data_IF_919926317717
#
_entry.id   IF_919926317717
#
_cell.length_a   1.000
_cell.length_b   1.000
_cell.length_c   1.000
_cell.angle_alpha   90.00
_cell.angle_beta   90.00
_cell.angle_gamma   90.00
#
_symmetry.space_group_name_H-M   'P 1'
#
loop_
_entity.id
_entity.type
_entity.pdbx_description
1 polymer ?
#
# COMPACT_ATOMS: atom_id res chain seq x y z
N UNK A 1 15.98 4.36 -4.36
CA UNK A 1 16.50 5.74 -4.77
C UNK A 1 15.09 6.15 -5.83
N UNK A 2 15.03 7.40 -5.02
CA UNK A 2 13.33 8.31 -5.78
C UNK A 2 13.91 8.77 -7.22
N UNK A 3 12.65 8.06 -7.99
CA UNK A 3 12.68 8.57 -9.41
C UNK A 3 12.59 9.73 -9.17
N UNK A 4 13.75 10.40 -9.91
CA UNK A 4 14.14 11.74 -10.79
C UNK A 4 12.62 12.35 -11.43
N UNK A 5 12.01 13.90 -10.79
CA UNK A 5 10.91 14.20 -11.40
C UNK A 5 10.99 15.16 -12.70
N UNK A 6 11.93 14.26 -13.50
CA UNK A 6 12.56 15.17 -15.00
C UNK A 6 10.89 14.48 -16.26
N UNK A 7 11.37 15.42 -16.49
CA UNK A 7 10.10 15.68 -17.68
C UNK A 7 8.46 16.13 -17.14
N UNK A 8 8.14 16.03 -15.92
CA UNK A 8 7.14 16.29 -14.83
C UNK A 8 6.63 17.81 -15.68
N UNK A 9 5.57 18.38 -15.71
CA UNK A 9 5.06 19.79 -16.31
C UNK A 9 4.88 20.27 -14.42
N UNK A 10 4.82 21.53 -14.39
CA UNK A 10 4.48 21.98 -13.00
C UNK A 10 3.83 21.62 -11.94
N UNK A 11 2.22 21.64 -13.14
CA UNK A 11 0.70 20.90 -12.53
C UNK A 11 1.26 19.82 -12.45
N UNK A 12 1.50 18.65 -13.02
CA UNK A 12 2.03 17.31 -12.63
C UNK A 12 2.56 16.97 -11.10
N UNK A 13 3.54 17.87 -11.13
CA UNK A 13 4.05 18.27 -9.75
C UNK A 13 3.33 18.57 -8.60
N UNK A 14 2.30 19.44 -9.06
CA UNK A 14 1.48 19.89 -7.77
C UNK A 14 0.50 18.79 -7.38
N UNK A 15 -0.17 18.40 -8.49
CA UNK A 15 -0.95 17.53 -8.47
C UNK A 15 -0.64 16.21 -7.48
N UNK A 16 0.76 15.43 -7.91
CA UNK A 16 1.40 14.58 -7.27
C UNK A 16 1.40 15.02 -5.51
N UNK A 17 2.15 16.19 -5.68
CA UNK A 17 2.35 16.62 -4.23
C UNK A 17 0.58 16.71 -3.30
N UNK A 18 -0.33 17.31 -3.78
CA UNK A 18 -1.83 17.25 -3.12
C UNK A 18 -1.68 15.56 -3.21
N UNK A 19 -1.81 14.69 -4.15
CA UNK A 19 -2.42 13.41 -4.21
C UNK A 19 -1.40 12.38 -3.01
N UNK A 20 -0.05 13.11 -2.97
CA UNK A 20 0.79 12.17 -2.12
C UNK A 20 0.98 12.63 -0.31
N UNK A 21 -0.38 14.05 -0.25
CA UNK A 21 -0.46 14.15 1.09
C UNK A 21 -1.06 13.01 2.45
N UNK A 22 -1.45 11.94 1.92
CA UNK A 22 -1.79 10.81 2.93
C UNK A 22 -0.89 9.80 3.16
N UNK A 23 0.32 10.02 2.27
CA UNK A 23 1.27 8.99 2.42
C UNK A 23 2.78 9.41 3.63
N UNK A 24 3.32 8.75 3.86
CA UNK A 24 4.65 8.63 4.77
C UNK A 24 5.65 8.05 4.35
N UNK A 25 6.55 8.09 5.01
CA UNK A 25 8.21 7.33 4.29
C UNK A 25 8.51 6.84 6.12
N UNK A 26 8.66 6.06 6.12
CA UNK A 26 9.06 5.36 7.60
C UNK A 26 9.81 3.77 7.57
N UNK A 27 11.11 4.13 8.21
CA UNK A 27 12.35 3.51 8.03
C UNK A 27 12.27 2.93 6.46
N UNK A 28 12.14 3.75 5.81
CA UNK A 28 12.44 3.24 3.91
C UNK A 28 11.20 2.24 3.66
N UNK A 29 10.17 2.06 4.02
CA UNK A 29 8.90 1.68 3.84
C UNK A 29 8.08 3.13 3.10
N UNK A 30 7.05 2.68 2.23
CA UNK A 30 5.81 3.62 1.94
C UNK A 30 4.51 3.23 2.63
N UNK A 31 4.15 4.33 3.56
CA UNK A 31 2.82 4.03 3.94
C UNK A 31 1.92 4.85 3.75
N UNK A 32 0.29 4.69 3.26
CA UNK A 32 -0.91 5.68 3.60
C UNK A 32 -1.57 5.84 5.06
N UNK A 33 -1.97 6.39 5.14
CA UNK A 33 -2.73 6.92 6.16
C UNK A 33 -4.36 6.61 5.56
N UNK A 34 -5.14 6.00 6.19
CA UNK A 34 -6.22 5.76 5.88
C UNK A 34 -7.37 6.80 6.46
N UNK A 35 -8.94 6.80 6.14
CA UNK A 35 -9.65 7.63 6.71
C UNK A 35 -9.78 7.52 7.90
N UNK A 36 -9.52 6.07 8.42
CA UNK A 36 -9.62 5.23 9.63
C UNK A 36 -8.53 5.38 10.49
N UNK A 37 -7.55 6.28 10.56
CA UNK A 37 -6.45 7.14 11.16
C UNK A 37 -5.37 5.75 11.13
N UNK A 38 -5.47 4.81 10.52
CA UNK A 38 -4.72 3.65 10.29
C UNK A 38 -3.83 3.25 8.87
N UNK A 39 -2.06 3.42 9.33
CA UNK A 39 -1.06 3.49 8.95
C UNK A 39 -0.92 1.97 7.95
N UNK A 40 -1.23 1.98 6.82
CA UNK A 40 -0.91 1.09 5.85
C UNK A 40 0.40 0.94 4.42
N UNK A 41 1.22 -0.05 5.11
CA UNK A 41 2.38 -0.19 3.93
C UNK A 41 1.56 -0.13 2.74
N UNK A 42 2.12 0.52 1.94
CA UNK A 42 2.04 0.65 0.38
C UNK A 42 2.99 -0.56 0.00
N UNK A 43 2.39 -2.49 -0.38
CA UNK A 43 3.21 -3.23 -0.63
C UNK A 43 3.40 -3.08 -2.17
N UNK A 44 4.84 -3.18 -2.80
CA UNK A 44 4.91 -3.04 -4.11
C UNK A 44 4.53 -4.35 -5.18
N UNK A 45 4.02 -4.14 -6.46
CA UNK A 45 3.72 -5.38 -7.11
C UNK A 45 4.21 -6.19 -7.38
N UNK A 46 5.42 -6.32 -7.06
CA UNK A 46 5.73 -7.77 -6.91
C UNK A 46 5.87 -8.72 -5.58
N UNK A 47 5.74 -7.43 -5.06
CA UNK A 47 5.19 -8.40 -3.27
C UNK A 47 3.77 -8.65 -3.12
N UNK A 48 3.01 -8.13 -3.80
CA UNK A 48 1.56 -8.01 -3.44
C UNK A 48 1.02 -9.86 -3.79
N UNK A 49 1.59 -10.41 -4.52
CA UNK A 49 1.13 -12.14 -4.99
C UNK A 49 2.02 -12.75 -3.51
N UNK A 50 3.01 -12.65 -3.39
CA UNK A 50 3.77 -13.19 -1.99
C UNK A 50 3.31 -12.98 -0.42
N UNK A 51 2.24 -12.11 -0.37
CA UNK A 51 2.33 -11.35 1.13
C UNK A 51 0.42 -12.02 0.60
N UNK A 52 -0.54 -12.52 -0.59
CA UNK A 52 -1.24 -13.27 -0.66
C UNK A 52 -1.29 -14.28 -0.67
N UNK A 53 -0.40 -15.04 -1.05
CA UNK A 53 -0.25 -16.37 -0.97
C UNK A 53 0.46 -17.11 0.61
N UNK A 54 0.76 -15.96 0.99
CA UNK A 54 0.98 -15.89 3.19
C UNK A 54 -0.30 -15.82 3.68
N UNK A 55 -0.36 -15.25 3.69
CA UNK A 55 -2.65 -15.00 3.36
C UNK A 55 -3.24 -16.03 3.34
N UNK A 56 -3.15 -16.31 2.33
CA UNK A 56 -4.09 -17.53 1.80
C UNK A 56 -3.51 -19.14 2.93
N UNK A 57 -2.42 -19.36 2.91
CA UNK A 57 -1.53 -20.03 3.40
C UNK A 57 -1.96 -20.57 5.09
N UNK A 58 -0.97 -19.10 5.82
CA UNK A 58 -2.05 -19.01 7.05
C UNK A 58 -3.40 -19.14 7.36
N UNK A 59 -4.35 -19.65 6.58
CA UNK A 59 -5.63 -19.88 6.93
C UNK A 59 -5.93 -20.95 6.89
N UNK A 60 -5.86 -21.80 8.55
CA UNK A 60 -6.47 -23.20 8.30
C UNK A 60 -8.20 -23.03 8.76
N UNK A 61 -8.82 -23.24 7.55
CA UNK A 61 -10.24 -23.71 7.47
C UNK A 61 -10.91 -22.85 7.25
N UNK A 62 -11.99 -22.10 6.49
CA UNK A 62 -13.35 -21.76 6.63
C UNK A 62 -13.61 -21.08 5.35
N UNK A 63 -15.29 -20.96 5.12
CA UNK A 63 -15.55 -20.44 4.05
C UNK A 63 -15.45 -18.83 3.61
N UNK A 64 -14.45 -18.29 4.73
CA UNK A 64 -14.21 -16.75 4.24
C UNK A 64 -12.94 -16.73 4.04
N UNK A 65 -12.18 -16.95 3.44
CA UNK A 65 -11.08 -17.12 3.07
C UNK A 65 -10.36 -15.69 2.42
N UNK A 66 -11.29 -15.38 1.32
CA UNK A 66 -11.24 -13.70 0.31
C UNK A 66 -11.43 -12.84 1.36
N UNK A 67 -12.66 -12.59 2.14
CA UNK A 67 -13.08 -11.40 3.68
C UNK A 67 -11.92 -11.71 4.62
N UNK A 68 -11.35 -12.74 4.64
CA UNK A 68 -10.07 -12.94 6.03
C UNK A 68 -9.14 -12.12 5.36
N UNK A 69 -8.40 -12.47 4.15
CA UNK A 69 -7.85 -12.08 3.51
C UNK A 69 -7.18 -10.14 3.31
N UNK A 70 -8.74 -10.20 2.70
CA UNK A 70 -8.89 -8.61 2.75
C UNK A 70 -8.64 -7.64 4.05
N UNK A 71 -9.11 -8.62 5.20
CA UNK A 71 -9.34 -7.69 6.35
C UNK A 71 -7.90 -7.58 6.68
N UNK A 72 -7.03 -8.54 6.44
CA UNK A 72 -5.75 -8.92 7.19
C UNK A 72 -4.61 -7.60 6.14
N UNK A 73 -4.81 -7.40 5.05
CA UNK A 73 -4.79 -6.61 4.16
C UNK A 73 -4.82 -5.03 4.32
N UNK A 74 -5.88 -4.92 4.37
CA UNK A 74 -6.87 -4.00 4.85
C UNK A 74 -7.14 -3.64 6.81
N UNK A 75 -6.27 -4.48 7.34
CA UNK A 75 -6.41 -3.67 8.88
C UNK A 75 -4.94 -3.40 9.37
#
# INVERSE_FOLDING_TARGET
EGVALEGMKTLEKKQLAICATPYMLISGDLYKLGCDEVLRRCVLEHEHLTIMEEAHRGSVGGHYAGDATAHKILM
#
